data_IF_480681324487
#
_entry.id   IF_480681324487
#
_cell.length_a   1.000
_cell.length_b   1.000
_cell.length_c   1.000
_cell.angle_alpha   90.00
_cell.angle_beta   90.00
_cell.angle_gamma   90.00
#
_symmetry.space_group_name_H-M   'P 1'
#
loop_
_entity.id
_entity.type
_entity.pdbx_description
1 polymer ?
#
# COMPACT_ATOMS: atom_id res chain seq x y z
N UNK A 1 -12.73 -6.49 -9.67
CA UNK A 1 -12.89 -7.92 -8.96
C UNK A 1 -11.86 -8.92 -9.55
N UNK A 2 -11.34 -9.26 -10.60
CA UNK A 2 -10.65 -10.14 -11.10
C UNK A 2 -9.18 -10.10 -10.40
N UNK A 3 -8.26 -8.91 -9.93
CA UNK A 3 -7.31 -8.85 -9.54
C UNK A 3 -6.52 -9.95 -7.99
N UNK A 4 -7.64 -9.76 -7.29
CA UNK A 4 -7.61 -10.19 -5.79
C UNK A 4 -7.26 -11.75 -6.45
N UNK A 5 -8.17 -12.61 -6.52
CA UNK A 5 -7.95 -13.92 -6.97
C UNK A 5 -6.93 -14.33 -7.92
N UNK A 6 -6.54 -13.43 -8.92
CA UNK A 6 -5.63 -13.77 -9.81
C UNK A 6 -4.30 -13.36 -9.41
N UNK A 7 -4.05 -12.14 -8.81
CA UNK A 7 -2.35 -11.88 -8.22
C UNK A 7 -2.38 -11.65 -6.27
N UNK A 8 -3.23 -11.45 -5.91
CA UNK A 8 -3.27 -11.84 -4.36
C UNK A 8 -3.07 -13.47 -3.90
N UNK A 9 -4.04 -13.94 -4.22
CA UNK A 9 -4.02 -15.34 -3.35
C UNK A 9 -3.37 -16.01 -4.21
N UNK A 10 -3.14 -15.94 -5.24
CA UNK A 10 -1.50 -16.59 -5.63
C UNK A 10 -0.94 -16.43 -5.34
N UNK A 11 -0.03 -14.75 -4.97
CA UNK A 11 1.05 -14.75 -3.61
C UNK A 11 1.22 -15.36 -2.90
N UNK A 12 -0.26 -14.95 -2.36
CA UNK A 12 -0.26 -16.11 -0.79
C UNK A 12 -0.52 -17.47 -0.89
N UNK A 13 -1.06 -17.98 -2.11
CA UNK A 13 -0.75 -19.56 -2.14
C UNK A 13 1.07 -20.07 -2.29
N UNK A 14 1.53 -19.34 -2.87
CA UNK A 14 3.01 -19.17 -2.98
C UNK A 14 3.60 -19.63 -1.67
N UNK A 15 3.67 -18.38 -1.46
CA UNK A 15 4.45 -17.95 0.09
C UNK A 15 4.34 -19.27 1.32
N UNK A 16 2.61 -19.39 1.34
CA UNK A 16 2.26 -20.55 2.50
C UNK A 16 3.35 -21.88 1.82
N UNK A 17 2.95 -22.19 0.78
CA UNK A 17 3.79 -23.36 0.11
C UNK A 17 5.43 -23.07 0.68
N UNK A 18 6.04 -22.54 -0.41
CA UNK A 18 7.50 -21.89 0.60
C UNK A 18 7.68 -22.16 1.75
N UNK A 19 6.92 -21.25 2.67
CA UNK A 19 7.05 -21.74 4.36
C UNK A 19 6.35 -23.27 5.13
N UNK A 20 5.83 -24.00 3.62
CA UNK A 20 5.29 -24.92 4.42
C UNK A 20 4.15 -24.93 5.27
N UNK A 21 2.74 -24.04 5.01
CA UNK A 21 2.19 -23.42 5.67
C UNK A 21 0.96 -23.81 4.91
N UNK A 22 -0.01 -23.83 5.87
CA UNK A 22 -1.37 -24.29 5.38
C UNK A 22 -1.84 -22.71 4.20
N UNK A 23 -2.20 -22.70 2.39
CA UNK A 23 -2.68 -21.51 2.33
C UNK A 23 -3.94 -21.09 2.54
N UNK A 24 -3.94 -19.93 3.34
CA UNK A 24 -5.01 -19.49 4.07
C UNK A 24 -4.58 -17.90 4.17
N UNK A 25 -5.78 -16.62 4.13
CA UNK A 25 -5.61 -15.08 3.92
C UNK A 25 -6.20 -14.70 4.77
N UNK A 26 -6.36 -13.59 5.43
CA UNK A 26 -7.21 -12.64 6.48
C UNK A 26 -7.00 -11.53 5.65
N UNK A 27 -8.26 -10.32 5.09
CA UNK A 27 -8.05 -9.47 4.47
C UNK A 27 -8.07 -8.30 5.23
N UNK A 28 -7.41 -7.38 5.71
CA UNK A 28 -7.72 -6.10 6.58
C UNK A 28 -8.02 -5.11 5.44
N UNK A 29 -9.16 -4.49 5.28
CA UNK A 29 -9.78 -2.99 4.53
C UNK A 29 -10.40 -2.52 5.27
N UNK A 30 -10.10 -0.92 5.17
CA UNK A 30 -11.15 -0.22 5.71
C UNK A 30 -12.49 -0.34 5.27
N UNK A 31 -13.18 0.65 6.08
CA UNK A 31 -14.57 0.48 5.33
C UNK A 31 -14.93 1.79 4.50
N UNK A 32 -14.64 1.95 3.62
CA UNK A 32 -14.62 2.92 2.76
C UNK A 32 -15.68 2.72 1.79
N UNK A 33 -16.28 4.06 1.29
CA UNK A 33 -17.36 3.16 0.21
C UNK A 33 -17.20 3.42 -1.30
N UNK A 34 -15.52 3.25 -1.31
CA UNK A 34 -15.28 3.08 -2.95
C UNK A 34 -14.70 1.64 -2.75
N UNK A 35 -15.32 0.88 -1.43
CA UNK A 35 -14.47 -0.44 -2.26
C UNK A 35 -15.15 -1.66 -2.48
N UNK A 36 -14.77 -2.29 -3.17
CA UNK A 36 -15.45 -3.78 -3.68
C UNK A 36 -16.68 -4.36 -2.76
N UNK A 37 -17.81 -3.81 -3.05
CA UNK A 37 -19.03 -4.29 -2.08
C UNK A 37 -18.58 -6.17 -2.48
N UNK A 38 -19.00 -7.17 -1.09
CA UNK A 38 -19.25 -8.69 -1.24
C UNK A 38 -18.20 -9.42 -1.84
N UNK A 39 -16.48 -8.71 -1.51
CA UNK A 39 -15.42 -9.56 -1.32
C UNK A 39 -15.81 -10.79 -0.71
N UNK A 40 -15.83 -10.84 0.20
CA UNK A 40 -16.38 -12.65 0.73
C UNK A 40 -16.43 -13.16 -0.51
N UNK A 41 -17.56 -12.90 -1.46
CA UNK A 41 -18.25 -13.84 -2.50
C UNK A 41 -17.11 -14.41 -3.60
N UNK A 42 -15.89 -13.73 -3.35
CA UNK A 42 -15.13 -13.86 -4.74
C UNK A 42 -14.73 -15.49 -4.66
N UNK A 43 -14.82 -15.97 -5.46
CA UNK A 43 -14.06 -17.36 -5.81
C UNK A 43 -12.29 -16.84 -5.63
N UNK A 44 -11.93 -17.60 -4.96
CA UNK A 44 -10.49 -17.74 -5.05
C UNK A 44 -9.58 -19.23 -4.84
N UNK A 45 -8.52 -19.01 -5.11
CA UNK A 45 -7.62 -20.68 -5.09
C UNK A 45 -6.94 -20.75 -3.77
N UNK A 46 -7.55 -19.83 -2.62
CA UNK A 46 -6.97 -20.58 -1.42
C UNK A 46 -8.47 -19.73 -0.38
N UNK A 47 -9.01 -20.17 0.53
CA UNK A 47 -9.74 -19.85 1.30
C UNK A 47 -9.25 -18.16 2.26
N UNK A 48 -10.08 -17.34 2.24
CA UNK A 48 -9.64 -15.80 2.31
C UNK A 48 -11.02 -15.20 3.24
N UNK A 49 -10.49 -14.91 4.51
CA UNK A 49 -11.47 -14.01 4.97
C UNK A 49 -11.49 -12.49 5.09
N UNK A 50 -12.78 -11.94 4.88
CA UNK A 50 -12.19 -10.65 4.69
C UNK A 50 -12.94 -9.75 6.27
N UNK A 51 -11.90 -8.96 6.60
CA UNK A 51 -12.36 -8.23 7.90
C UNK A 51 -12.34 -6.31 7.99
N UNK A 52 -13.12 -5.71 8.40
CA UNK A 52 -13.49 -4.77 7.99
C UNK A 52 -13.17 -3.95 9.61
N UNK A 53 -12.66 -3.12 10.10
CA UNK A 53 -12.28 -2.57 11.54
C UNK A 53 -13.21 -1.40 11.78
N UNK A 54 -14.04 -1.30 13.13
CA UNK A 54 -14.52 -0.55 13.49
C UNK A 54 -14.04 1.09 13.49
N UNK A 55 -15.46 1.45 13.07
CA UNK A 55 -15.13 3.13 12.04
C UNK A 55 -14.26 4.31 13.53
N UNK A 56 -13.30 3.51 13.99
CA UNK A 56 -12.83 4.46 14.82
C UNK A 56 -11.57 4.42 15.15
N UNK A 57 -10.69 3.37 14.87
CA UNK A 57 -9.18 2.73 14.29
C UNK A 57 -9.21 2.62 13.24
N UNK A 58 -9.27 2.83 12.13
CA UNK A 58 -9.08 1.55 10.85
C UNK A 58 -7.89 2.07 10.53
N UNK A 59 -7.04 3.64 10.64
CA UNK A 59 -6.07 4.02 10.25
C UNK A 59 -4.76 3.35 11.34
N UNK A 60 -4.86 3.31 12.67
CA UNK A 60 -4.30 2.25 14.05
C UNK A 60 -4.41 0.73 13.72
N UNK A 61 -5.26 0.53 12.90
CA UNK A 61 -5.19 -1.09 12.61
C UNK A 61 -4.83 -1.29 11.51
N UNK A 62 -5.07 -0.64 10.65
CA UNK A 62 -4.82 -1.03 9.34
C UNK A 62 -2.95 -0.77 8.71
N UNK A 63 -2.61 -1.88 8.17
CA UNK A 63 -0.77 -1.69 8.15
C UNK A 63 -0.48 -0.67 7.48
N UNK A 64 -1.15 -0.57 5.99
CA UNK A 64 -0.92 0.24 4.88
C UNK A 64 -0.97 1.81 5.57
N UNK A 65 -2.22 2.23 6.48
CA UNK A 65 -2.14 3.36 6.83
C UNK A 65 -0.33 3.89 8.24
N UNK A 66 -0.46 2.51 8.92
CA UNK A 66 0.54 2.75 9.50
C UNK A 66 2.11 2.19 9.17
N UNK A 67 2.42 1.95 8.10
CA UNK A 67 3.50 1.30 8.11
C UNK A 67 4.03 2.25 6.68
N UNK A 68 3.28 2.22 5.47
CA UNK A 68 3.18 2.84 4.54
C UNK A 68 3.18 3.93 4.17
N UNK A 69 1.93 4.41 4.30
CA UNK A 69 1.43 5.60 3.51
C UNK A 69 2.49 6.77 4.67
N UNK A 70 2.45 6.45 6.03
CA UNK A 70 3.39 7.47 7.19
C UNK A 70 5.02 7.25 6.86
N UNK A 71 5.33 6.18 6.48
CA UNK A 71 6.60 6.54 5.74
C UNK A 71 6.73 7.23 4.57
N UNK A 72 5.89 6.53 3.68
CA UNK A 72 5.75 7.74 1.94
C UNK A 72 5.61 8.97 2.45
N UNK A 73 5.11 9.32 3.14
CA UNK A 73 4.52 10.82 3.29
C UNK A 73 5.57 11.60 4.05
N UNK A 74 6.49 10.70 5.21
CA UNK A 74 7.91 11.16 5.68
C UNK A 74 8.57 11.23 4.84
N UNK A 75 8.89 10.89 3.82
CA UNK A 75 9.85 10.04 2.76
C UNK A 75 10.53 11.03 1.83
N UNK A 76 8.89 10.99 0.82
CA UNK A 76 8.95 11.32 -0.18
C UNK A 76 8.88 12.69 -0.67
N UNK A 77 8.79 13.80 0.37
CA UNK A 77 8.35 14.90 0.23
C UNK A 77 9.71 15.65 0.21
N UNK A 78 10.83 14.67 1.55
CA UNK A 78 12.47 14.90 1.62
C UNK A 78 13.32 15.24 0.41
N UNK A 79 12.68 13.40 -0.23
CA UNK A 79 13.18 12.96 -1.35
C UNK A 79 13.41 13.95 -2.39
N UNK A 80 11.71 14.47 -2.48
CA UNK A 80 10.99 15.25 -4.04
C UNK A 80 12.50 16.93 -3.63
N UNK A 81 12.03 17.22 -2.14
CA UNK A 81 12.43 18.63 -2.11
C UNK A 81 14.15 19.31 -2.37
N UNK A 82 14.96 17.45 -2.03
CA UNK A 82 16.04 17.84 -1.92
C UNK A 82 16.68 17.66 -3.28
N UNK A 83 15.88 16.77 -4.12
CA UNK A 83 16.17 16.88 -5.67
C UNK A 83 16.06 17.87 -7.15
N UNK A 84 15.02 18.56 -6.03
CA UNK A 84 14.20 19.79 -6.75
C UNK A 84 15.77 20.71 -6.52
N UNK A 85 16.12 21.04 -4.81
CA UNK A 85 16.97 21.93 -4.63
C UNK A 85 18.24 21.47 -5.46
N UNK A 86 18.41 20.34 -5.70
CA UNK A 86 20.04 20.03 -6.54
C UNK A 86 19.88 20.40 -8.31
N UNK A 87 18.47 20.45 -8.70
CA UNK A 87 18.37 20.63 -9.73
C UNK A 87 18.39 22.34 -9.94
N UNK A 88 17.73 23.05 -8.57
CA UNK A 88 17.71 24.57 -8.72
C UNK A 88 19.34 24.74 -8.81
N UNK A 89 20.06 24.51 -8.24
CA UNK A 89 21.73 24.66 -7.82
C UNK A 89 22.19 24.84 -8.92
N UNK A 90 22.26 23.33 -9.45
CA UNK A 90 22.45 22.65 -10.93
C UNK A 90 22.84 24.25 -12.52
N UNK A 91 21.14 24.24 -12.08
CA UNK A 91 20.68 25.67 -12.85
C UNK A 91 20.77 26.90 -12.33
N UNK A 92 20.98 27.37 -10.97
CA UNK A 92 21.88 28.49 -10.73
C UNK A 92 23.36 29.03 -10.80
N UNK A 93 23.64 28.06 -11.59
CA UNK A 93 25.34 28.20 -11.43
C UNK A 93 25.95 28.78 -13.09
N UNK A 94 24.56 29.23 -13.40
CA UNK A 94 24.34 30.20 -15.05
C UNK A 94 23.67 31.41 -14.46
N UNK A 95 23.49 31.65 -13.79
CA UNK A 95 23.25 33.26 -14.03
C UNK A 95 22.99 34.22 -12.30
N UNK A 96 23.59 33.64 -11.32
CA UNK A 96 24.05 34.92 -10.14
C UNK A 96 25.24 35.23 -10.49
N UNK A 97 24.82 36.23 -11.45
CA UNK A 97 25.90 37.73 -11.33
C UNK A 97 25.23 38.86 -11.86
N UNK A 98 23.69 38.94 -11.83
CA UNK A 98 22.98 40.10 -11.95
C UNK A 98 21.57 39.59 -10.35
N UNK A 99 21.79 40.72 -9.57
CA UNK A 99 21.03 41.76 -9.03
C UNK A 99 21.70 42.64 -8.33
#
# INVERSE_FOLDING_TARGET
MGKISKYFCQSVKRYCEEKSMEPKALLLLDNAPGHPENLELLQTCIPVEVVYPLLYNTSLLQLMDQILILNFKAYEPRRTFKTLLQKAESVGQQSVMQF
#
